data_IF_733546203399
#
_entry.id   IF_733546203399
#
_cell.length_a   1.000
_cell.length_b   1.000
_cell.length_c   1.000
_cell.angle_alpha   90.00
_cell.angle_beta   90.00
_cell.angle_gamma   90.00
#
_symmetry.space_group_name_H-M   'P 1'
#
loop_
_entity.id
_entity.type
_entity.pdbx_description
1 polymer ?
#
# COMPACT_ATOMS: atom_id res chain seq x y z
N UNK A 1 -0.26 -2.97 8.80
CA UNK A 1 -0.80 -3.86 9.69
C UNK A 1 -0.98 -5.09 9.62
N UNK A 2 -1.18 -6.00 11.05
CA UNK A 2 -1.59 -7.68 10.67
C UNK A 2 -3.32 -7.68 10.44
N UNK A 3 -3.52 -8.11 8.82
CA UNK A 3 -4.69 -8.42 8.22
C UNK A 3 -4.78 -9.82 8.17
N UNK A 4 -6.02 -10.15 9.02
CA UNK A 4 -6.34 -11.69 8.67
C UNK A 4 -7.73 -11.66 7.67
N UNK A 5 -7.63 -12.46 6.92
CA UNK A 5 -8.46 -12.85 5.66
C UNK A 5 -8.80 -14.61 5.54
N UNK A 6 -9.85 -14.71 5.96
CA UNK A 6 -9.93 -16.25 6.58
C UNK A 6 -8.87 -16.83 6.85
N UNK A 7 -8.12 -17.75 6.52
CA UNK A 7 -6.64 -18.18 7.11
C UNK A 7 -5.16 -17.86 6.83
N UNK A 8 -5.56 -16.93 6.10
CA UNK A 8 -4.29 -16.27 5.61
C UNK A 8 -4.11 -14.99 6.04
N UNK A 9 -2.70 -14.85 6.71
CA UNK A 9 -2.65 -13.24 7.16
C UNK A 9 -1.44 -12.71 6.52
N UNK A 10 -1.51 -11.68 6.34
CA UNK A 10 -1.01 -10.08 5.46
C UNK A 10 -0.56 -9.33 6.08
N UNK A 11 0.58 -9.00 5.60
CA UNK A 11 1.29 -7.47 6.50
C UNK A 11 0.80 -6.64 5.04
N UNK A 12 -0.28 -5.47 5.92
CA UNK A 12 -1.11 -4.52 5.27
C UNK A 12 -1.21 -3.49 5.12
N UNK A 13 -1.22 -2.56 4.59
CA UNK A 13 -1.61 -0.84 4.70
C UNK A 13 -2.72 -0.69 4.32
N UNK A 14 -3.67 0.52 5.68
CA UNK A 14 -4.71 0.75 4.89
C UNK A 14 -5.04 2.01 5.25
N UNK A 15 -5.59 2.66 4.15
CA UNK A 15 -5.80 4.36 3.59
C UNK A 15 -7.52 4.35 4.18
N UNK A 16 -7.42 5.61 5.23
CA UNK A 16 -8.77 5.63 5.88
C UNK A 16 -9.05 7.16 5.57
N UNK A 17 -10.19 7.65 5.29
CA UNK A 17 -10.83 8.83 4.91
C UNK A 17 -12.04 9.50 6.11
N UNK A 18 -12.02 10.69 5.96
CA UNK A 18 -13.01 10.94 7.12
C UNK A 18 -14.01 10.55 7.00
N UNK A 19 -14.70 10.08 6.11
CA UNK A 19 -16.40 9.08 5.98
C UNK A 19 -16.03 7.48 5.88
N UNK A 20 -14.39 7.15 6.63
CA UNK A 20 -14.38 5.95 6.40
C UNK A 20 -12.71 5.12 6.25
N UNK A 21 -12.81 3.95 5.88
CA UNK A 21 -12.22 2.59 4.72
C UNK A 21 -12.37 3.32 3.53
N UNK A 22 -11.29 3.43 3.14
CA UNK A 22 -11.08 3.78 1.40
C UNK A 22 -10.31 2.68 0.38
N UNK A 23 -9.35 1.88 1.44
CA UNK A 23 -8.53 0.78 0.52
C UNK A 23 -7.41 0.30 1.10
N UNK A 24 -7.27 -1.25 1.32
CA UNK A 24 -6.35 -1.27 1.57
C UNK A 24 -5.04 -2.13 0.36
N UNK A 25 -3.68 -2.48 0.81
CA UNK A 25 -2.67 -3.16 -0.07
C UNK A 25 -2.29 -3.88 0.59
N UNK A 26 -2.07 -5.54 0.29
CA UNK A 26 -1.59 -6.18 1.08
C UNK A 26 0.10 -6.44 -0.08
N UNK A 27 1.45 -6.33 1.45
CA UNK A 27 2.55 -6.16 0.89
C UNK A 27 2.71 -7.34 -0.06
N UNK A 28 3.78 -7.27 -1.20
CA UNK A 28 4.17 -8.31 -1.98
C UNK A 28 5.28 -8.92 -1.80
N UNK A 29 6.17 -8.04 -1.38
CA UNK A 29 7.65 -8.53 -0.82
C UNK A 29 7.64 -8.48 0.15
N UNK A 30 7.51 -9.42 0.32
CA UNK A 30 7.89 -10.17 2.06
C UNK A 30 9.20 -10.04 2.20
N UNK A 31 9.77 -9.54 3.86
CA UNK A 31 11.61 -9.59 3.93
C UNK A 31 11.45 -10.27 5.20
N UNK A 32 12.58 -10.77 4.96
CA UNK A 32 13.30 -11.82 5.94
C UNK A 32 12.11 -12.87 6.59
N UNK A 33 11.65 -12.57 8.35
CA UNK A 33 11.14 -13.60 8.99
C UNK A 33 9.54 -13.45 8.62
N UNK A 34 9.37 -11.85 7.90
CA UNK A 34 7.97 -11.87 7.64
C UNK A 34 7.34 -13.28 6.60
N UNK A 35 8.23 -13.81 5.71
CA UNK A 35 7.65 -15.35 5.13
C UNK A 35 7.22 -16.06 6.11
N UNK A 36 7.44 -16.26 7.26
CA UNK A 36 7.34 -17.44 8.32
C UNK A 36 5.72 -16.94 8.23
N UNK A 37 5.25 -15.63 8.34
CA UNK A 37 4.28 -15.81 9.21
C UNK A 37 3.03 -14.69 8.60
N UNK A 38 3.50 -13.84 7.63
CA UNK A 38 2.74 -13.71 6.50
C UNK A 38 2.54 -14.38 4.95
N UNK A 39 1.60 -14.16 4.41
CA UNK A 39 1.43 -14.54 2.70
C UNK A 39 1.70 -13.09 2.39
N UNK A 40 2.35 -13.01 0.68
CA UNK A 40 2.52 -12.39 -0.08
C UNK A 40 1.14 -11.79 -0.50
N UNK A 41 1.13 -10.81 -0.72
CA UNK A 41 -0.09 -9.97 -1.52
C UNK A 41 -0.06 -9.86 -3.20
N UNK A 42 -1.02 -10.46 -3.95
CA UNK A 42 -0.89 -10.34 -5.53
C UNK A 42 -1.21 -9.29 -6.52
N UNK A 43 -1.34 -8.46 -5.56
CA UNK A 43 -2.05 -7.30 -6.42
C UNK A 43 -0.73 -6.03 -6.43
N UNK A 44 -0.90 -5.32 -7.66
CA UNK A 44 0.36 -4.27 -7.97
C UNK A 44 -0.59 -3.04 -7.31
N UNK A 45 0.71 -2.06 -6.75
CA UNK A 45 0.58 -1.17 -5.64
C UNK A 45 -0.72 -0.48 -6.18
N UNK A 46 -1.42 0.03 -5.58
CA UNK A 46 -2.65 0.88 -5.42
C UNK A 46 -2.03 2.54 -5.62
N UNK A 47 -2.79 3.05 -6.41
CA UNK A 47 -3.02 4.96 -6.47
C UNK A 47 -4.48 4.81 -5.91
N UNK A 48 -4.53 5.61 -4.42
CA UNK A 48 -5.92 6.26 -4.16
C UNK A 48 -5.87 7.67 -4.64
N UNK A 49 -6.84 8.52 -4.83
CA UNK A 49 -7.48 9.41 -5.59
C UNK A 49 -8.02 10.26 -4.08
N UNK A 50 -7.07 11.40 -3.15
CA UNK A 50 -7.49 11.66 -1.76
C UNK A 50 -7.90 13.30 -2.57
N UNK A 51 -8.94 13.84 -2.74
CA UNK A 51 -9.34 14.95 -2.86
C UNK A 51 -8.57 15.70 -3.95
N UNK A 52 -8.03 15.00 -5.11
CA UNK A 52 -7.32 15.29 -6.10
C UNK A 52 -5.58 15.12 -5.93
N UNK A 53 -5.40 14.63 -4.95
CA UNK A 53 -3.98 14.08 -4.54
C UNK A 53 -4.33 12.75 -4.66
N UNK A 54 -2.92 12.03 -5.28
CA UNK A 54 -2.71 10.98 -5.98
C UNK A 54 -1.99 10.17 -4.93
N UNK A 55 -1.77 9.20 -3.95
CA UNK A 55 -1.21 8.72 -3.38
C UNK A 55 -0.78 7.26 -3.62
N UNK A 56 0.27 6.73 -3.99
CA UNK A 56 0.48 5.17 -4.55
C UNK A 56 1.35 4.55 -3.01
N UNK A 57 0.89 3.83 -2.89
CA UNK A 57 1.27 2.73 -1.51
C UNK A 57 2.14 1.74 -1.82
N UNK A 58 2.87 1.37 -1.17
CA UNK A 58 4.29 0.40 -1.21
C UNK A 58 4.47 0.39 0.32
N UNK A 59 5.11 -0.84 0.70
CA UNK A 59 5.23 -1.00 2.25
C UNK A 59 6.87 -1.80 2.40
N UNK A 60 7.26 -1.34 3.21
CA UNK A 60 8.65 -1.41 3.25
C UNK A 60 9.65 -1.77 1.78
N UNK A 61 10.27 -3.15 2.53
CA UNK A 61 11.37 -3.87 1.51
C UNK A 61 10.50 -3.92 -0.29
N UNK A 62 9.52 -3.61 -0.39
CA UNK A 62 8.63 -2.91 -2.15
C UNK A 62 9.11 -1.89 -2.95
N UNK A 63 9.71 -1.04 -2.19
CA UNK A 63 10.74 0.10 -2.49
C UNK A 63 12.14 -0.39 -2.95
N UNK A 64 12.63 -1.60 -2.73
CA UNK A 64 14.04 -2.35 -3.35
C UNK A 64 13.61 -2.85 -4.88
N UNK A 65 11.92 -2.72 -5.30
CA UNK A 65 11.60 -3.57 -6.64
C UNK A 65 11.77 -2.09 -6.87
N UNK A 66 12.28 -1.78 -8.69
CA UNK A 66 11.65 -0.69 -8.96
C UNK A 66 10.51 -0.17 -10.56
N UNK A 67 9.88 -1.73 -10.03
CA UNK A 67 8.45 -2.51 -10.74
C UNK A 67 7.15 -1.53 -9.67
N UNK A 68 7.62 -1.48 -8.61
CA UNK A 68 7.06 -0.83 -7.69
C UNK A 68 6.71 0.50 -7.84
N UNK A 69 7.82 1.05 -7.66
CA UNK A 69 7.69 2.53 -7.95
C UNK A 69 7.55 3.20 -9.42
N UNK A 70 7.90 2.30 -10.46
CA UNK A 70 7.34 2.38 -11.60
C UNK A 70 5.59 2.30 -12.13
N UNK A 71 5.07 1.05 -11.22
CA UNK A 71 3.56 1.06 -11.43
C UNK A 71 2.68 2.28 -11.08
N UNK A 72 3.22 3.24 -10.07
CA UNK A 72 2.92 3.54 -8.84
C UNK A 72 2.69 4.99 -10.14
N UNK A 73 4.35 5.36 -10.37
CA UNK A 73 4.03 6.45 -11.41
C UNK A 73 3.40 6.74 -12.41
N UNK A 74 3.21 5.00 -13.26
CA UNK A 74 2.30 5.00 -14.07
C UNK A 74 0.62 4.94 -13.77
N UNK A 75 0.04 4.58 -12.84
CA UNK A 75 -1.06 4.40 -12.43
C UNK A 75 -1.30 6.23 -11.84
N UNK A 76 -0.27 7.00 -11.31
CA UNK A 76 -0.58 8.56 -10.92
C UNK A 76 -0.58 9.15 -11.94
N UNK A 77 -0.56 8.94 -12.92
CA UNK A 77 -0.48 9.74 -14.41
C UNK A 77 0.44 11.28 -14.09
N UNK A 78 -0.36 12.22 -14.97
CA UNK A 78 0.78 13.20 -14.90
C UNK A 78 0.72 14.18 -13.19
N UNK A 79 -0.06 13.60 -12.71
CA UNK A 79 -0.02 15.11 -11.35
C UNK A 79 0.97 13.68 -10.04
N UNK A 80 1.30 14.58 -9.42
CA UNK A 80 2.54 13.94 -8.89
C UNK A 80 1.85 12.63 -7.82
N UNK A 81 2.31 11.27 -8.02
CA UNK A 81 2.30 10.93 -7.10
C UNK A 81 3.14 10.17 -6.24
N UNK A 82 3.04 10.79 -5.19
CA UNK A 82 4.15 10.45 -3.88
C UNK A 82 3.89 9.14 -3.68
N UNK A 83 4.39 8.63 -3.82
CA UNK A 83 4.98 7.43 -3.21
C UNK A 83 5.31 6.78 -1.66
N UNK A 84 4.41 6.53 -1.13
CA UNK A 84 4.22 6.67 0.13
C UNK A 84 4.58 5.40 0.72
N UNK A 85 5.65 5.38 1.63
CA UNK A 85 5.83 4.36 2.23
C UNK A 85 6.08 4.12 3.48
N UNK A 86 4.57 2.90 3.58
CA UNK A 86 3.98 3.41 4.58
C UNK A 86 4.42 1.77 6.06
N UNK A 87 4.43 2.02 6.86
CA UNK A 87 4.40 0.79 7.98
C UNK A 87 3.52 0.51 8.42
N UNK A 88 2.34 0.46 8.57
CA UNK A 88 1.20 0.57 9.03
C UNK A 88 -0.04 1.15 8.35
N UNK A 89 -0.30 2.48 8.83
CA UNK A 89 -2.11 3.04 8.46
C UNK A 89 -1.53 4.23 8.02
N UNK A 90 -2.63 4.54 6.70
CA UNK A 90 -2.39 6.11 6.44
C UNK A 90 -3.68 6.47 6.99
N UNK A 91 -4.08 7.53 7.55
CA UNK A 91 -5.28 8.36 7.84
C UNK A 91 -5.09 9.87 7.10
N UNK A 92 -5.97 10.11 6.25
CA UNK A 92 -5.88 10.82 5.28
C UNK A 92 -6.79 12.03 6.16
N UNK A 93 -6.54 12.66 7.34
CA UNK A 93 -7.73 13.50 7.97
C UNK A 93 -7.99 14.77 7.95
N UNK A 94 -7.26 15.48 6.32
CA UNK A 94 -7.60 16.52 6.04
C UNK A 94 -7.70 16.64 4.78
N UNK A 95 -7.35 16.17 3.80
CA UNK A 95 -7.48 16.02 2.52
C UNK A 95 -8.26 16.15 2.12
#
# INVERSE_FOLDING_TARGET
MVEVDKEYVYNSSVIVGPDGFIGRYRKIHLFDTEKACFHAGSEVPPVFDLNGIKVGVMICFDWGFPEMARSLALKGGRNHCAPLLTLFCLIARKL
#
